data_IF_673144524580
#
_entry.id   IF_673144524580
#
_cell.length_a   1.000
_cell.length_b   1.000
_cell.length_c   1.000
_cell.angle_alpha   90.00
_cell.angle_beta   90.00
_cell.angle_gamma   90.00
#
_symmetry.space_group_name_H-M   'P 1'
#
loop_
_entity.id
_entity.type
_entity.pdbx_description
1 polymer ?
#
# COMPACT_ATOMS: atom_id res chain seq x y z
N UNK A 1 -23.03 15.56 -7.59
CA UNK A 1 -21.40 15.52 -8.39
C UNK A 1 -21.04 15.01 -6.37
N UNK A 2 -20.65 14.14 -6.52
CA UNK A 2 -20.04 13.45 -4.81
C UNK A 2 -18.88 14.26 -4.58
N UNK A 3 -19.00 15.04 -4.01
CA UNK A 3 -17.69 15.75 -3.52
C UNK A 3 -16.68 14.90 -2.60
N UNK A 4 -15.58 14.40 -3.23
CA UNK A 4 -14.72 13.18 -2.89
C UNK A 4 -14.01 14.32 -1.71
N UNK A 5 -14.37 13.87 -0.11
CA UNK A 5 -13.64 14.44 0.94
C UNK A 5 -12.59 14.07 1.36
N UNK A 6 -11.22 14.75 1.08
CA UNK A 6 -10.18 14.11 1.59
C UNK A 6 -10.01 13.62 3.23
N UNK A 7 -9.22 13.08 3.41
CA UNK A 7 -8.90 12.54 4.57
C UNK A 7 -9.18 13.59 6.11
N UNK A 8 -10.05 12.89 7.05
CA UNK A 8 -10.65 13.54 8.20
C UNK A 8 -9.81 12.81 8.92
N UNK A 9 -8.51 13.19 9.70
CA UNK A 9 -8.11 12.50 10.35
C UNK A 9 -8.53 13.03 11.48
N UNK A 10 -9.42 11.69 12.47
CA UNK A 10 -10.53 12.51 13.72
C UNK A 10 -9.55 11.86 14.70
N UNK A 11 -8.02 12.21 15.17
CA UNK A 11 -7.28 12.31 16.48
C UNK A 11 -8.08 13.02 17.30
N UNK A 12 -8.73 12.16 18.08
CA UNK A 12 -9.17 12.88 19.67
C UNK A 12 -8.39 13.08 20.78
N UNK A 13 -7.13 13.35 19.91
CA UNK A 13 -5.83 14.38 20.56
C UNK A 13 -6.29 15.78 20.43
N UNK A 14 -6.28 15.87 21.45
CA UNK A 14 -7.37 17.42 21.91
C UNK A 14 -6.85 19.00 20.97
N UNK A 15 -7.71 19.28 20.96
CA UNK A 15 -7.68 20.30 19.64
C UNK A 15 -6.47 21.51 20.43
N UNK A 16 -5.29 20.84 19.12
CA UNK A 16 -4.10 21.64 18.99
C UNK A 16 -4.30 23.18 18.68
N UNK A 17 -4.27 24.05 18.73
CA UNK A 17 -4.17 25.40 18.00
C UNK A 17 -3.43 25.44 16.96
N UNK A 18 -3.30 24.76 16.13
CA UNK A 18 -2.21 24.81 14.83
C UNK A 18 -3.35 25.44 13.63
N UNK A 19 -3.89 26.94 13.86
CA UNK A 19 -3.79 27.11 12.59
C UNK A 19 -3.56 26.14 11.25
N UNK A 20 -4.36 25.82 11.06
CA UNK A 20 -4.75 25.26 9.32
C UNK A 20 -3.75 26.71 8.63
N UNK A 21 -2.74 26.89 8.70
CA UNK A 21 -2.15 27.57 7.82
C UNK A 21 -1.00 26.71 7.19
N UNK A 22 -1.90 26.38 5.49
CA UNK A 22 -0.90 25.77 4.31
C UNK A 22 -1.28 24.27 3.68
N UNK A 23 -1.93 23.29 5.21
CA UNK A 23 -2.54 22.19 3.98
C UNK A 23 -4.15 22.77 3.34
N UNK A 24 -4.10 23.02 2.23
CA UNK A 24 -5.40 23.50 1.27
C UNK A 24 -5.05 22.05 0.38
N UNK A 25 -6.48 21.67 1.02
CA UNK A 25 -6.87 20.59 0.39
C UNK A 25 -7.23 20.75 -1.08
N UNK A 26 -6.33 19.65 -1.64
CA UNK A 26 -6.28 20.12 -3.39
C UNK A 26 -7.74 19.53 -3.82
N UNK A 27 -8.94 20.53 -4.40
CA UNK A 27 -9.81 19.61 -4.91
C UNK A 27 -9.55 19.73 -6.09
N UNK A 28 -9.87 18.09 -6.66
CA UNK A 28 -9.36 17.85 -7.96
C UNK A 28 -11.48 18.39 -9.21
N UNK A 29 -10.90 18.32 -9.85
CA UNK A 29 -12.61 18.83 -10.59
C UNK A 29 -12.88 17.55 -11.59
N UNK A 30 -12.14 16.07 -11.99
CA UNK A 30 -12.16 15.08 -12.47
C UNK A 30 -12.12 13.41 -11.84
N UNK A 31 -12.22 12.91 -12.03
CA UNK A 31 -11.60 11.39 -11.71
C UNK A 31 -10.30 11.16 -12.36
N UNK A 32 -10.50 11.78 -13.72
CA UNK A 32 -9.29 11.86 -13.92
C UNK A 32 -8.21 12.85 -13.99
N UNK A 33 -8.35 13.97 -13.28
CA UNK A 33 -7.11 14.74 -12.55
C UNK A 33 -7.14 13.88 -11.39
N UNK A 34 -7.70 13.36 -10.19
CA UNK A 34 -7.45 12.44 -9.12
C UNK A 34 -6.35 11.61 -9.32
N UNK A 35 -6.45 10.66 -10.25
CA UNK A 35 -6.33 9.84 -11.11
C UNK A 35 -4.75 9.71 -11.60
N UNK A 36 -4.68 11.30 -12.40
CA UNK A 36 -3.13 11.97 -12.71
C UNK A 36 -2.41 12.14 -11.25
N UNK A 37 -2.94 12.62 -10.59
CA UNK A 37 -2.22 12.78 -9.37
C UNK A 37 -1.85 12.05 -8.44
N UNK A 38 -2.79 11.14 -8.15
CA UNK A 38 -2.52 9.44 -7.53
C UNK A 38 -1.22 8.73 -8.18
N UNK A 39 -1.36 8.60 -9.76
CA UNK A 39 -0.31 8.08 -10.60
C UNK A 39 1.12 8.74 -10.21
N UNK A 40 1.08 10.37 -10.09
CA UNK A 40 2.21 10.90 -9.71
C UNK A 40 3.15 10.69 -8.61
N UNK A 41 1.87 10.38 -7.84
CA UNK A 41 2.70 10.32 -6.17
C UNK A 41 2.81 8.69 -5.90
N UNK A 42 2.26 7.94 -6.91
CA UNK A 42 2.68 6.10 -6.77
C UNK A 42 4.15 6.25 -7.33
N UNK A 43 4.37 6.84 -8.56
CA UNK A 43 5.72 6.82 -9.42
C UNK A 43 6.86 7.47 -8.49
N UNK A 44 6.41 8.41 -7.32
CA UNK A 44 7.32 9.01 -6.35
C UNK A 44 7.25 8.17 -5.31
N UNK A 45 6.60 7.58 -4.67
CA UNK A 45 6.34 6.47 -3.87
C UNK A 45 7.39 5.56 -4.19
N UNK A 46 7.34 4.54 -5.70
CA UNK A 46 8.31 3.78 -5.72
C UNK A 46 9.98 4.28 -5.89
N UNK A 47 10.14 5.88 -6.44
CA UNK A 47 11.11 6.34 -6.42
C UNK A 47 11.92 6.84 -4.66
N UNK A 48 11.35 7.13 -3.88
CA UNK A 48 11.10 7.11 -2.78
C UNK A 48 11.75 5.75 -1.58
N UNK A 49 10.92 4.40 -2.47
CA UNK A 49 11.72 3.14 -1.94
C UNK A 49 13.00 2.55 -2.53
N UNK A 50 13.00 3.21 -3.59
CA UNK A 50 14.38 2.99 -4.41
C UNK A 50 15.50 3.73 -3.38
N UNK A 51 15.30 5.32 -2.93
CA UNK A 51 15.82 6.23 -2.41
C UNK A 51 16.43 5.61 -0.73
N UNK A 52 15.24 4.85 -0.30
CA UNK A 52 15.66 4.26 0.90
C UNK A 52 16.37 2.75 0.95
N UNK A 53 16.20 2.31 -0.31
CA UNK A 53 16.64 0.84 -0.36
C UNK A 53 15.84 -0.21 0.26
N UNK A 54 14.58 0.18 -0.31
CA UNK A 54 13.55 -0.90 -0.06
C UNK A 54 12.62 -1.59 -1.44
N UNK A 55 13.69 -1.43 -2.12
CA UNK A 55 13.64 -1.91 -3.87
C UNK A 55 14.42 -3.51 -4.27
N UNK A 56 14.62 -4.09 -3.01
CA UNK A 56 15.86 -5.09 -3.32
C UNK A 56 15.05 -6.36 -3.88
N UNK A 57 15.63 -6.77 -5.26
CA UNK A 57 15.37 -7.73 -6.07
C UNK A 57 14.29 -7.21 -7.11
N UNK A 58 13.38 -8.35 -7.04
CA UNK A 58 11.88 -8.44 -7.89
C UNK A 58 10.57 -7.86 -6.65
N UNK A 59 11.45 -8.29 -5.46
CA UNK A 59 10.03 -8.11 -4.51
C UNK A 59 10.04 -6.58 -4.49
N UNK A 60 8.69 -6.61 -3.48
CA UNK A 60 7.92 -5.47 -3.35
C UNK A 60 6.98 -4.61 -4.42
N UNK A 61 5.95 -4.12 -3.54
CA UNK A 61 5.40 -3.62 -4.50
C UNK A 61 3.97 -2.48 -3.85
N UNK A 62 3.50 -1.37 -5.26
CA UNK A 62 3.03 -0.50 -4.06
C UNK A 62 1.49 -0.54 -5.11
N UNK A 63 0.64 -0.25 -4.52
CA UNK A 63 -0.39 -0.47 -5.30
C UNK A 63 -1.30 0.45 -4.91
N UNK A 64 -2.33 1.68 -5.60
CA UNK A 64 -3.19 2.52 -5.33
C UNK A 64 -4.38 1.80 -5.80
N UNK A 65 -5.50 2.36 -5.59
CA UNK A 65 -7.47 1.73 -6.23
C UNK A 65 -7.57 2.99 -6.62
N UNK A 66 -8.19 2.89 -7.89
CA UNK A 66 -8.26 3.59 -8.81
C UNK A 66 -9.86 4.61 -8.36
N UNK A 67 -10.09 5.86 -8.52
CA UNK A 67 -10.65 6.43 -7.96
C UNK A 67 -12.24 6.48 -8.95
N UNK A 68 -12.04 5.76 -10.01
CA UNK A 68 -13.08 5.88 -10.72
C UNK A 68 -14.01 4.31 -10.45
N UNK A 69 -13.10 3.55 -10.69
CA UNK A 69 -13.03 2.11 -11.16
C UNK A 69 -12.69 1.12 -9.61
N UNK A 70 -13.78 1.04 -8.64
CA UNK A 70 -13.65 0.40 -7.26
C UNK A 70 -12.72 -1.07 -7.00
N UNK A 71 -13.11 -1.55 -8.29
CA UNK A 71 -12.40 -3.56 -7.99
C UNK A 71 -11.21 -2.90 -8.52
N UNK A 72 -10.52 -1.71 -9.51
CA UNK A 72 -9.47 -1.79 -9.63
C UNK A 72 -8.46 -1.22 -9.20
N UNK A 73 -7.31 -1.30 -9.20
CA UNK A 73 -6.07 -1.09 -8.61
C UNK A 73 -5.07 -0.74 -9.89
N UNK A 74 -3.58 0.19 -9.90
CA UNK A 74 -2.71 0.54 -9.90
C UNK A 74 -1.96 -0.10 -9.40
N UNK A 75 -0.62 -0.89 -10.06
CA UNK A 75 0.77 -1.22 -9.67
C UNK A 75 1.40 -1.41 -10.53
N UNK A 76 2.73 -1.71 -10.03
CA UNK A 76 4.66 -1.55 -10.84
C UNK A 76 4.14 -3.34 -11.42
N UNK A 77 4.56 -2.70 -12.65
CA UNK A 77 5.05 -4.71 -13.61
C UNK A 77 6.18 -5.09 -13.02
N UNK A 78 6.34 -6.24 -12.92
CA UNK A 78 7.17 -7.44 -13.03
C UNK A 78 8.72 -7.09 -13.66
N UNK A 79 9.53 -6.95 -12.81
CA UNK A 79 10.97 -6.84 -13.20
C UNK A 79 11.23 -5.26 -13.76
N UNK A 80 10.66 -4.51 -13.12
CA UNK A 80 11.16 -2.66 -13.80
C UNK A 80 11.31 -2.43 -11.79
N UNK A 81 12.90 -1.92 -11.95
CA UNK A 81 13.35 -1.08 -10.85
C UNK A 81 12.85 -0.33 -10.81
N UNK A 82 12.73 -0.10 -9.58
CA UNK A 82 11.56 1.05 -8.53
C UNK A 82 11.96 2.47 -9.09
N UNK A 83 13.76 2.78 -9.60
CA UNK A 83 14.01 4.01 -9.66
C UNK A 83 13.76 4.36 -11.04
N UNK A 84 13.16 3.36 -11.92
CA UNK A 84 13.03 3.44 -13.41
C UNK A 84 11.18 3.11 -13.60
N UNK A 85 10.84 3.24 -12.74
CA UNK A 85 9.15 3.01 -13.00
C UNK A 85 8.66 4.39 -13.68
N UNK A 86 7.80 4.74 -14.08
CA UNK A 86 6.98 5.76 -14.76
C UNK A 86 5.35 5.26 -14.80
N UNK A 87 4.64 6.48 -15.19
CA UNK A 87 3.71 6.69 -15.61
C UNK A 87 3.10 5.50 -16.55
N UNK A 88 3.55 5.76 -17.30
CA UNK A 88 3.28 4.56 -18.40
C UNK A 88 3.44 3.21 -18.27
N UNK A 89 4.25 2.96 -17.52
CA UNK A 89 4.93 1.32 -16.89
C UNK A 89 3.89 0.87 -16.20
N UNK A 90 2.98 2.02 -15.34
CA UNK A 90 2.02 1.55 -14.18
C UNK A 90 0.80 0.62 -14.94
N UNK A 91 0.64 -0.88 -14.31
CA UNK A 91 -0.69 -1.18 -15.05
C UNK A 91 -1.95 -1.19 -13.85
N UNK A 92 -3.39 -1.07 -14.82
CA UNK A 92 -4.17 -1.15 -13.90
C UNK A 92 -4.55 -2.60 -14.35
N UNK A 93 -4.89 -3.03 -12.87
CA UNK A 93 -5.40 -4.48 -12.73
C UNK A 93 -6.81 -4.24 -12.12
N UNK A 94 -7.87 -5.40 -12.75
CA UNK A 94 -8.92 -5.78 -11.50
C UNK A 94 -8.83 -6.83 -10.47
N UNK A 95 -9.90 -7.02 -9.81
CA UNK A 95 -10.11 -8.09 -8.85
C UNK A 95 -9.96 -9.71 -9.12
N UNK A 96 -10.04 -9.32 -10.56
CA UNK A 96 -10.06 -10.79 -10.69
C UNK A 96 -8.66 -11.31 -11.83
N UNK A 97 -7.56 -10.48 -11.97
CA UNK A 97 -6.29 -10.27 -12.13
C UNK A 97 -5.85 -9.89 -13.82
N UNK A 98 -7.09 -9.54 -14.14
CA UNK A 98 -6.80 -8.97 -15.96
C UNK A 98 -5.99 -7.45 -15.60
N UNK A 99 -5.29 -7.41 -16.71
CA UNK A 99 -4.62 -6.27 -16.57
C UNK A 99 -5.61 -5.49 -17.70
N UNK A 100 -6.52 -4.67 -17.49
CA UNK A 100 -7.16 -3.95 -18.23
C UNK A 100 -6.43 -2.93 -18.76
N UNK A 101 -5.75 -2.50 -18.50
CA UNK A 101 -4.43 -0.91 -18.99
C UNK A 101 -3.10 -1.40 -18.59
N UNK A 102 -1.90 -1.65 -19.53
CA UNK A 102 -0.58 -1.69 -19.79
C UNK A 102 -0.47 -3.24 -20.53
N UNK A 103 0.81 -2.94 -20.50
CA UNK A 103 1.25 -4.37 -21.84
C UNK A 103 2.65 -5.39 -20.90
N UNK A 104 2.86 -5.08 -19.79
CA UNK A 104 3.45 -5.79 -19.13
C UNK A 104 3.17 -6.76 -18.24
N UNK A 105 3.94 -7.90 -17.78
CA UNK A 105 3.22 -8.79 -16.94
C UNK A 105 3.07 -8.22 -15.29
N UNK A 106 1.95 -8.58 -14.66
CA UNK A 106 2.00 -8.16 -13.47
C UNK A 106 2.67 -9.10 -13.05
N UNK A 107 3.51 -8.80 -11.10
CA UNK A 107 3.67 -9.69 -10.67
C UNK A 107 2.53 -10.25 -9.63
N UNK A 108 2.63 -11.49 -9.85
CA UNK A 108 1.26 -13.00 -9.20
C UNK A 108 1.45 -12.62 -7.62
N UNK A 109 2.28 -12.58 -6.94
CA UNK A 109 2.37 -12.00 -5.01
C UNK A 109 1.79 -10.80 -5.20
N UNK A 110 2.33 -9.92 -5.95
CA UNK A 110 1.69 -8.22 -5.84
C UNK A 110 -0.18 -8.63 -5.68
N UNK A 111 -0.39 -9.00 -6.74
CA UNK A 111 -1.57 -9.36 -7.16
C UNK A 111 -2.48 -10.31 -6.36
N UNK A 112 -1.64 -11.40 -5.66
CA UNK A 112 -2.94 -12.36 -4.80
C UNK A 112 -2.73 -11.80 -3.27
N UNK A 113 -1.95 -10.69 -2.99
CA UNK A 113 -1.86 -10.27 -1.44
C UNK A 113 -2.65 -8.94 -2.05
N UNK A 114 -2.64 -7.57 -2.81
CA UNK A 114 -3.40 -6.90 -2.59
C UNK A 114 -4.63 -6.81 -3.45
N UNK A 115 -4.97 -7.74 -4.22
CA UNK A 115 -6.13 -7.86 -4.82
C UNK A 115 -6.85 -8.29 -3.52
N UNK A 116 -6.63 -9.20 -2.65
CA UNK A 116 -7.88 -9.52 -2.07
C UNK A 116 -7.86 -8.15 -0.48
N UNK A 117 -6.62 -7.75 -0.35
CA UNK A 117 -6.43 -6.58 0.68
C UNK A 117 -7.71 -5.60 -0.16
N UNK A 118 -7.95 -5.22 -1.19
CA UNK A 118 -8.32 -3.85 -1.96
C UNK A 118 -10.09 -4.55 -1.54
N UNK A 119 -10.12 -5.61 -2.02
CA UNK A 119 -11.74 -6.11 -1.81
C UNK A 119 -12.08 -5.98 -0.18
N UNK A 120 -10.99 -6.93 0.47
CA UNK A 120 -11.81 -6.90 1.96
C UNK A 120 -11.55 -5.22 2.78
N UNK A 121 -10.85 -4.26 2.04
CA UNK A 121 -10.66 -3.27 3.27
C UNK A 121 -11.00 -1.76 1.94
N UNK A 122 -12.46 -1.52 1.65
CA UNK A 122 -12.72 -0.48 0.72
C UNK A 122 -12.62 0.68 1.12
N UNK A 123 -11.56 0.74 1.98
CA UNK A 123 -11.51 1.93 2.88
C UNK A 123 -9.83 2.47 2.64
N UNK A 124 -9.26 1.07 2.35
CA UNK A 124 -7.97 1.23 2.09
C UNK A 124 -7.64 1.96 0.04
N UNK A 125 -7.22 2.94 0.32
CA UNK A 125 -6.95 3.06 -1.49
C UNK A 125 -5.68 2.82 -1.82
N UNK A 126 -4.58 2.98 -0.28
CA UNK A 126 -2.69 2.62 -1.21
C UNK A 126 -2.76 1.47 -0.12
N UNK A 127 -1.84 0.70 -0.59
CA UNK A 127 -0.82 -0.43 -0.25
C UNK A 127 0.55 -0.42 -0.54
N UNK A 128 1.63 -0.77 0.73
CA UNK A 128 2.64 -0.56 0.44
C UNK A 128 3.63 -2.13 0.90
N UNK A 129 4.36 -2.66 0.01
CA UNK A 129 4.89 -4.07 0.52
C UNK A 129 6.45 -3.90 0.30
N UNK A 130 7.23 -4.43 1.27
CA UNK A 130 8.51 -4.02 0.33
C UNK A 130 9.85 -5.36 1.77
N UNK A 131 10.50 -5.94 0.92
CA UNK A 131 11.38 -7.11 1.60
C UNK A 131 12.93 -6.34 2.13
N UNK A 132 12.53 -4.41 2.98
CA UNK A 132 13.43 -3.79 2.68
C UNK A 132 14.48 -4.93 4.15
N UNK A 133 15.66 -4.36 3.91
CA UNK A 133 16.67 -4.99 5.14
C UNK A 133 16.21 -5.35 6.52
N UNK A 134 15.86 -4.49 7.26
CA UNK A 134 15.41 -4.21 8.04
C UNK A 134 14.14 -4.46 8.51
N UNK A 135 12.96 -4.49 7.82
CA UNK A 135 11.63 -5.15 7.67
C UNK A 135 11.59 -6.40 7.46
N UNK A 136 12.39 -6.85 6.84
CA UNK A 136 12.92 -8.85 6.76
C UNK A 136 13.19 -9.50 7.56
N UNK A 137 14.65 -8.42 8.39
CA UNK A 137 15.04 -8.97 9.67
C UNK A 137 13.68 -8.70 10.62
N UNK A 138 12.91 -7.80 11.10
CA UNK A 138 12.34 -7.83 11.95
C UNK A 138 11.56 -8.62 12.16
N UNK A 139 11.15 -8.75 10.83
CA UNK A 139 9.64 -9.76 10.73
C UNK A 139 9.87 -11.31 11.01
N UNK A 140 11.18 -11.53 10.91
CA UNK A 140 11.47 -12.95 11.14
C UNK A 140 11.40 -13.55 12.56
N UNK A 141 11.40 -12.45 13.52
CA UNK A 141 11.17 -11.93 15.08
C UNK A 141 9.81 -12.71 15.62
N UNK A 142 8.73 -12.36 14.68
CA UNK A 142 7.16 -13.45 14.35
C UNK A 142 6.30 -12.31 15.50
N UNK A 143 7.08 -11.12 15.81
CA UNK A 143 6.54 -9.84 17.09
C UNK A 143 6.20 -8.71 16.38
N UNK A 144 5.26 -8.33 17.30
CA UNK A 144 4.49 -6.96 16.97
C UNK A 144 6.14 -5.77 17.76
N UNK A 145 6.14 -4.51 16.55
CA UNK A 145 6.98 -3.15 17.06
C UNK A 145 6.56 -2.95 18.80
N UNK A 146 7.44 -3.27 19.63
CA UNK A 146 7.11 -2.54 20.91
C UNK A 146 7.11 -1.11 20.68
N UNK A 147 5.99 -0.27 21.40
CA UNK A 147 6.15 1.13 21.67
C UNK A 147 7.41 1.79 22.58
N UNK A 148 9.03 1.82 21.81
CA UNK A 148 9.95 2.19 22.33
C UNK A 148 10.42 3.55 22.34
N UNK A 149 10.07 3.55 20.83
CA UNK A 149 10.84 4.83 20.18
C UNK A 149 9.30 5.77 19.62
N UNK A 150 9.53 7.39 19.93
CA UNK A 150 8.58 8.13 19.60
C UNK A 150 7.62 7.58 17.86
N UNK A 151 8.62 7.08 17.58
CA UNK A 151 8.28 6.33 15.51
C UNK A 151 7.76 5.03 15.63
N UNK A 152 8.20 3.92 16.82
CA UNK A 152 7.18 3.19 16.66
C UNK A 152 6.00 3.03 17.52
N UNK A 153 5.88 4.47 18.25
CA UNK A 153 4.56 5.06 19.00
C UNK A 153 3.58 4.86 17.96
N UNK A 154 3.51 5.61 16.89
CA UNK A 154 2.98 5.99 15.54
C UNK A 154 2.11 4.62 15.38
N UNK A 155 2.92 3.54 15.81
CA UNK A 155 2.12 2.00 15.30
C UNK A 155 1.65 1.49 16.51
N UNK A 156 1.41 1.87 17.52
CA UNK A 156 0.85 1.04 18.70
C UNK A 156 -0.56 1.05 18.72
N UNK A 157 -1.20 0.43 18.68
CA UNK A 157 -2.87 -1.12 18.40
C UNK A 157 -2.87 -0.81 16.69
N UNK A 158 -1.98 -0.12 15.99
CA UNK A 158 -2.24 -0.13 14.43
C UNK A 158 -1.96 -1.29 13.67
N UNK A 159 -1.22 -2.36 14.55
CA UNK A 159 -0.10 -3.27 13.59
C UNK A 159 -1.05 -4.68 14.01
N UNK A 160 -0.71 -5.70 13.27
CA UNK A 160 -1.22 -6.95 13.21
C UNK A 160 0.24 -8.05 12.74
N UNK A 161 0.23 -9.06 12.88
CA UNK A 161 0.89 -10.15 12.86
C UNK A 161 0.18 -11.21 11.62
N UNK A 162 1.31 -11.92 10.73
CA UNK A 162 0.34 -12.81 10.09
C UNK A 162 1.78 -13.60 10.54
N UNK A 163 1.00 -14.85 10.84
CA UNK A 163 2.32 -16.14 12.01
C UNK A 163 2.17 -17.11 11.04
N UNK A 164 2.33 -17.08 9.78
CA UNK A 164 2.55 -18.41 9.16
C UNK A 164 3.25 -17.66 7.68
N UNK A 165 4.04 -18.84 7.47
CA UNK A 165 4.71 -18.49 6.04
C UNK A 165 4.79 -19.99 5.28
N UNK A 166 4.36 -19.90 4.30
CA UNK A 166 4.45 -21.13 3.25
C UNK A 166 5.16 -20.48 1.90
N UNK A 167 6.03 -19.54 1.69
CA UNK A 167 7.07 -19.82 0.74
C UNK A 167 6.35 -18.15 0.05
N UNK A 168 6.82 -18.42 -1.24
CA UNK A 168 6.30 -17.16 -2.14
C UNK A 168 5.02 -17.01 -2.03
N UNK A 169 3.94 -16.01 -2.28
CA UNK A 169 2.52 -15.92 -1.90
C UNK A 169 2.17 -15.76 -3.65
N UNK A 170 1.37 -17.08 -4.15
CA UNK A 170 1.19 -16.88 -5.19
C UNK A 170 -0.62 -17.37 -5.38
N UNK A 171 -1.26 -17.81 -4.18
CA UNK A 171 -2.24 -17.94 -4.40
C UNK A 171 -3.37 -17.03 -3.62
N UNK A 172 -4.39 -16.59 -4.27
CA UNK A 172 -5.29 -15.67 -3.48
C UNK A 172 -6.12 -15.98 -2.39
N UNK A 173 -6.21 -17.27 -2.05
CA UNK A 173 -6.51 -17.69 -0.36
C UNK A 173 -5.33 -17.05 0.50
N UNK A 174 -3.87 -17.17 0.14
CA UNK A 174 -3.08 -16.25 1.37
C UNK A 174 -2.98 -14.96 1.33
N UNK A 175 -3.52 -14.50 0.58
CA UNK A 175 -4.30 -13.35 0.55
C UNK A 175 -5.13 -12.47 1.12
N UNK A 176 -6.57 -13.76 0.86
CA UNK A 176 -7.77 -13.68 2.07
C UNK A 176 -6.82 -13.65 3.65
N UNK A 177 -6.27 -14.68 3.82
CA UNK A 177 -5.63 -15.05 5.12
C UNK A 177 -4.80 -13.77 5.51
N UNK A 178 -3.91 -13.15 4.82
CA UNK A 178 -2.99 -11.86 4.91
C UNK A 178 -4.34 -10.48 5.55
N UNK A 179 -5.50 -10.06 4.52
CA UNK A 179 -6.16 -9.97 4.24
C UNK A 179 -6.98 -9.39 6.12
N UNK A 180 -7.58 -11.28 6.19
CA UNK A 180 -8.16 -11.12 7.18
C UNK A 180 -7.07 -10.84 8.44
N UNK A 181 -5.56 -11.51 8.47
CA UNK A 181 -5.21 -10.82 9.56
C UNK A 181 -4.55 -9.75 9.92
N UNK A 182 -4.60 -8.67 8.87
CA UNK A 182 -4.77 -7.18 8.70
C UNK A 182 -6.03 -6.62 9.91
N UNK A 183 -6.86 -6.86 9.72
CA UNK A 183 -8.30 -6.88 9.73
C UNK A 183 -8.55 -4.97 9.70
N UNK A 184 -8.91 -4.57 11.02
CA UNK A 184 -8.82 -2.72 10.94
C UNK A 184 -7.07 -2.52 10.68
N UNK A 185 -6.27 -2.77 11.37
CA UNK A 185 -4.91 -2.44 10.82
C UNK A 185 -4.86 -1.71 10.15
N UNK A 186 -3.54 -0.94 10.21
CA UNK A 186 -2.70 -0.08 9.22
C UNK A 186 -1.46 -1.07 8.69
N UNK A 187 -0.95 -1.49 9.60
CA UNK A 187 0.68 -2.46 9.30
C UNK A 187 0.34 -3.83 9.60
N UNK A 188 0.02 -4.53 8.53
CA UNK A 188 0.83 -5.95 8.99
C UNK A 188 2.27 -6.49 9.04
N UNK A 189 2.66 -7.26 10.12
CA UNK A 189 4.19 -7.94 9.99
C UNK A 189 3.86 -9.68 9.53
N UNK A 190 4.79 -9.57 8.20
CA UNK A 190 4.32 -10.91 7.29
C UNK A 190 5.29 -11.33 8.04
N UNK A 191 5.44 -12.82 9.04
CA UNK A 191 7.07 -13.62 9.53
C UNK A 191 7.51 -14.28 8.09
N UNK A 192 8.67 -13.68 8.32
CA UNK A 192 9.76 -14.60 7.84
C UNK A 192 9.58 -13.77 6.18
N UNK A 193 9.05 -12.72 6.16
CA UNK A 193 8.86 -12.21 4.94
C UNK A 193 8.87 -10.55 4.37
N UNK A 194 8.40 -9.79 5.41
CA UNK A 194 8.54 -8.57 5.03
C UNK A 194 6.97 -7.71 5.88
N UNK A 195 7.15 -6.07 5.35
CA UNK A 195 5.90 -5.54 6.56
C UNK A 195 5.36 -5.32 5.13
N UNK A 196 3.78 -5.10 5.35
CA UNK A 196 3.11 -4.08 4.56
C UNK A 196 2.24 -3.52 4.92
N UNK A 197 1.88 -2.30 4.53
CA UNK A 197 1.18 -0.96 5.57
C UNK A 197 0.29 -0.75 4.18
N UNK A 198 -0.87 0.16 4.78
CA UNK A 198 -2.04 0.15 4.08
C UNK A 198 -2.19 1.95 4.67
N UNK A 199 -2.90 3.08 3.35
CA UNK A 199 -3.30 3.79 3.75
C UNK A 199 -4.49 4.77 3.27
N UNK A 200 -5.01 5.64 3.29
CA UNK A 200 -6.39 6.06 2.51
C UNK A 200 -6.04 6.89 1.69
N UNK A 201 -4.39 6.98 0.74
CA UNK A 201 -4.15 7.39 0.22
C UNK A 201 -2.73 7.67 -0.17
#
# INVERSE_FOLDING_TARGET
>A
MAKVSPLRIDTELGKLPLKDKGLEMVEFESPEELRRNQLEKLVAGFRLFSYFGYDEGVAGHITFRDPEFNDHFWVNPLGVHFSQIKISDLLLVNHDGEVVQGDRPVNVAAFAIHSRLHKARPDVNAAAHSHSMYGRTFSSLGKLLDPITQDSCAFYERQSIYDHFSGVVEETEEGDRIANALGDKQVIILKNHGILTTGSS
#
